data_IF_070514725115
#
_entry.id   IF_070514725115
#
_cell.length_a   1.000
_cell.length_b   1.000
_cell.length_c   1.000
_cell.angle_alpha   90.00
_cell.angle_beta   90.00
_cell.angle_gamma   90.00
#
_symmetry.space_group_name_H-M   'P 1'
#
loop_
_entity.id
_entity.type
_entity.pdbx_description
1 polymer ?
#
# COMPACT_ATOMS: atom_id res chain seq x y z
N UNK A 1 6.16 0.50 -9.06
CA UNK A 1 6.93 1.36 -9.91
C UNK A 1 7.70 0.28 -10.93
N UNK A 2 7.99 0.40 -11.76
CA UNK A 2 9.01 -0.54 -12.74
C UNK A 2 9.63 0.08 -13.76
N UNK A 3 9.82 1.99 -13.96
CA UNK A 3 10.63 2.92 -14.15
C UNK A 3 11.28 3.37 -13.02
N UNK A 4 12.85 3.07 -13.57
CA UNK A 4 13.99 3.21 -13.04
C UNK A 4 14.00 5.05 -12.41
N UNK A 5 13.90 6.03 -13.21
CA UNK A 5 13.99 7.37 -12.79
C UNK A 5 13.20 7.97 -11.98
N UNK A 6 11.35 6.95 -12.23
CA UNK A 6 10.33 7.20 -10.52
C UNK A 6 10.47 6.78 -9.63
N UNK A 7 11.86 5.44 -9.60
CA UNK A 7 12.29 4.51 -8.24
C UNK A 7 12.95 6.03 -7.79
N UNK A 8 13.58 6.12 -8.25
CA UNK A 8 15.11 7.55 -8.10
C UNK A 8 14.57 8.61 -7.69
N UNK A 9 13.50 9.36 -7.94
CA UNK A 9 12.33 10.46 -8.16
C UNK A 9 11.69 10.14 -6.31
N UNK A 10 11.38 8.38 -6.47
CA UNK A 10 10.44 8.20 -5.06
C UNK A 10 11.70 8.57 -3.74
N UNK A 11 13.01 7.62 -4.28
CA UNK A 11 14.16 7.51 -3.03
C UNK A 11 14.49 8.74 -2.69
N UNK A 12 14.52 9.95 -3.71
CA UNK A 12 14.98 10.97 -2.88
C UNK A 12 13.41 11.62 -2.31
N UNK A 13 12.29 11.63 -2.76
CA UNK A 13 10.89 12.16 -2.16
C UNK A 13 11.09 11.25 -0.68
N UNK A 14 11.30 10.32 -0.39
CA UNK A 14 11.51 9.69 0.99
C UNK A 14 12.60 10.65 1.63
N UNK A 15 13.77 10.52 1.14
CA UNK A 15 15.01 11.29 2.18
C UNK A 15 15.03 12.60 2.33
N UNK A 16 14.16 13.61 1.09
CA UNK A 16 13.29 15.28 1.36
C UNK A 16 12.53 14.94 2.90
N UNK A 17 11.59 14.23 2.56
CA UNK A 17 10.79 14.19 4.12
C UNK A 17 11.09 14.11 4.71
N UNK A 18 12.21 13.17 4.83
CA UNK A 18 13.04 12.42 6.40
C UNK A 18 13.86 13.80 6.89
N UNK A 19 14.68 14.70 6.26
CA UNK A 19 15.46 15.48 5.92
C UNK A 19 14.28 16.24 6.60
N UNK A 20 13.06 17.30 6.36
CA UNK A 20 12.13 18.06 6.57
C UNK A 20 11.59 17.41 8.08
N UNK A 21 11.90 16.24 8.31
CA UNK A 21 11.57 16.04 9.61
C UNK A 21 9.66 15.71 10.12
N UNK A 22 9.65 14.72 8.96
CA UNK A 22 8.53 14.09 8.59
C UNK A 22 9.33 12.46 8.91
N UNK A 23 8.36 11.30 9.02
CA UNK A 23 8.86 10.05 8.92
C UNK A 23 8.05 9.63 8.79
N UNK A 24 8.43 8.80 6.86
CA UNK A 24 8.35 8.14 5.99
C UNK A 24 8.25 7.05 6.54
N UNK A 25 7.12 6.02 6.29
CA UNK A 25 7.26 4.55 6.63
C UNK A 25 6.73 3.96 4.76
N UNK A 26 7.74 3.05 4.12
CA UNK A 26 7.52 2.53 3.07
C UNK A 26 6.48 0.74 2.93
N UNK A 27 5.48 1.06 2.37
CA UNK A 27 4.88 -0.66 2.19
C UNK A 27 4.65 -0.43 0.81
N UNK A 28 5.73 -2.00 0.12
CA UNK A 28 5.17 -2.07 -1.19
C UNK A 28 5.04 -3.54 -1.37
N UNK A 29 4.53 -3.87 -2.24
CA UNK A 29 4.30 -5.06 -3.06
C UNK A 29 5.12 -5.02 -4.32
N UNK A 30 5.21 -6.36 -5.40
CA UNK A 30 6.00 -6.31 -6.65
C UNK A 30 5.15 -7.49 -7.47
N UNK A 31 3.88 -7.25 -8.04
CA UNK A 31 3.30 -7.92 -8.45
C UNK A 31 3.97 -8.09 -10.08
N UNK A 32 4.23 -7.04 -10.73
CA UNK A 32 5.15 -7.09 -12.28
C UNK A 32 5.89 -8.05 -11.94
N UNK A 33 6.75 -7.85 -10.65
CA UNK A 33 7.88 -8.45 -10.48
C UNK A 33 7.94 -9.81 -10.10
N UNK A 34 7.20 -10.58 -9.58
CA UNK A 34 6.79 -11.52 -8.54
C UNK A 34 6.66 -12.39 -10.31
N UNK A 35 5.47 -12.17 -11.21
CA UNK A 35 4.89 -12.55 -12.23
C UNK A 35 5.79 -12.72 -13.61
N UNK A 36 6.85 -11.76 -13.19
CA UNK A 36 8.13 -12.28 -14.43
C UNK A 36 9.14 -13.39 -13.59
N UNK A 37 9.17 -13.34 -12.28
CA UNK A 37 10.30 -14.26 -11.93
C UNK A 37 9.69 -15.96 -11.79
N UNK A 38 8.20 -16.03 -11.90
CA UNK A 38 6.99 -17.01 -11.84
C UNK A 38 7.21 -17.52 -13.37
N UNK A 39 7.51 -16.81 -13.97
CA UNK A 39 7.74 -16.93 -15.09
C UNK A 39 8.87 -17.05 -16.30
N UNK A 40 9.76 -17.12 -15.26
CA UNK A 40 11.21 -17.22 -15.71
C UNK A 40 11.40 -18.64 -14.96
N UNK A 41 10.56 -19.09 -14.18
CA UNK A 41 11.17 -20.21 -13.20
C UNK A 41 9.90 -21.51 -13.51
N UNK A 42 8.69 -21.20 -14.87
CA UNK A 42 7.86 -21.62 -15.33
C UNK A 42 7.06 -22.06 -14.42
N UNK A 43 6.71 -21.59 -13.56
CA UNK A 43 6.01 -21.56 -12.70
C UNK A 43 4.46 -21.28 -13.19
N UNK A 44 3.32 -21.46 -13.47
CA UNK A 44 1.92 -21.10 -13.84
C UNK A 44 1.66 -19.85 -12.85
N UNK A 45 0.81 -19.16 -13.26
CA UNK A 45 0.48 -17.74 -12.61
C UNK A 45 -0.96 -17.25 -12.66
N UNK A 46 -2.32 -17.78 -12.28
CA UNK A 46 -3.50 -17.28 -12.11
C UNK A 46 -3.82 -16.43 -11.33
N UNK A 47 -5.01 -15.52 -12.03
CA UNK A 47 -5.60 -14.90 -10.89
C UNK A 47 -6.89 -15.03 -11.10
N UNK A 48 -7.58 -14.92 -9.74
CA UNK A 48 -8.81 -14.85 -9.50
C UNK A 48 -9.60 -13.70 -8.76
N UNK A 49 -10.54 -13.24 -9.34
CA UNK A 49 -11.11 -12.40 -8.35
C UNK A 49 -9.65 -10.69 -8.43
N UNK A 50 -8.83 -11.02 -9.53
CA UNK A 50 -8.02 -9.80 -9.08
C UNK A 50 -7.11 -10.41 -8.36
N UNK A 51 -7.32 -11.42 -7.40
CA UNK A 51 -6.03 -11.74 -6.62
C UNK A 51 -5.06 -12.67 -7.60
N UNK A 52 -3.89 -12.94 -7.36
CA UNK A 52 -3.02 -14.16 -7.32
C UNK A 52 -2.86 -15.78 -6.80
N UNK A 53 -3.37 -16.51 -7.46
CA UNK A 53 -3.71 -17.70 -6.58
C UNK A 53 -2.28 -18.09 -6.53
N UNK A 54 -1.49 -18.44 -4.64
CA UNK A 54 -0.61 -18.51 -4.64
C UNK A 54 -0.54 -19.91 -3.79
N UNK A 55 0.53 -20.85 -5.07
CA UNK A 55 0.66 -22.53 -4.40
C UNK A 55 2.07 -21.65 -3.08
N UNK A 56 2.14 -23.14 -2.35
CA UNK A 56 3.44 -23.10 -1.56
C UNK A 56 4.88 -22.64 -2.42
N UNK A 57 4.77 -23.39 -3.96
CA UNK A 57 5.98 -22.94 -4.57
C UNK A 57 5.89 -21.73 -4.87
N UNK A 58 4.87 -21.27 -5.48
CA UNK A 58 4.47 -19.64 -6.01
C UNK A 58 5.02 -18.58 -4.41
N UNK A 59 4.57 -18.94 -3.66
CA UNK A 59 4.48 -18.55 -2.13
C UNK A 59 6.66 -18.27 -1.54
N UNK A 60 7.17 -18.91 -1.80
CA UNK A 60 8.71 -19.60 -2.02
C UNK A 60 9.09 -17.99 -2.80
N UNK A 61 8.63 -18.00 -4.31
CA UNK A 61 8.72 -17.08 -5.08
C UNK A 61 8.61 -15.55 -4.72
N UNK A 62 7.51 -15.64 -4.09
CA UNK A 62 6.46 -14.18 -3.78
C UNK A 62 7.50 -13.64 -2.72
N UNK A 63 7.74 -14.76 -1.47
CA UNK A 63 8.88 -13.92 -0.69
C UNK A 63 10.17 -13.39 -0.65
N UNK A 64 11.01 -14.69 -1.71
CA UNK A 64 12.25 -14.08 -2.53
C UNK A 64 12.08 -12.48 -3.34
N UNK A 65 11.00 -12.34 -4.39
CA UNK A 65 11.04 -11.31 -4.66
C UNK A 65 10.46 -10.23 -4.08
N UNK A 66 9.68 -10.29 -2.88
CA UNK A 66 9.13 -9.03 -2.68
C UNK A 66 10.43 -8.93 -1.56
N UNK A 67 11.20 -9.66 -0.67
CA UNK A 67 12.09 -9.23 0.81
C UNK A 67 13.76 -8.91 0.03
N UNK A 68 13.89 -9.98 -1.08
CA UNK A 68 14.74 -10.03 -1.39
C UNK A 68 15.58 -9.24 -2.55
N UNK A 69 14.67 -9.16 -3.91
CA UNK A 69 14.41 -8.31 -5.04
C UNK A 69 14.33 -6.51 -4.96
N UNK A 70 13.19 -6.67 -4.64
CA UNK A 70 12.37 -4.98 -4.55
C UNK A 70 12.49 -4.34 -2.91
N UNK A 71 12.52 -5.06 -1.86
CA UNK A 71 12.87 -4.36 -1.03
C UNK A 71 14.18 -4.08 -0.49
N UNK A 72 15.22 -4.82 -1.33
CA UNK A 72 16.95 -4.44 -1.71
C UNK A 72 17.08 -3.04 -2.49
N UNK A 73 16.29 -2.97 -3.67
CA UNK A 73 16.76 -2.37 -4.44
C UNK A 73 15.78 -1.02 -3.96
N UNK A 74 15.00 -0.74 -3.25
CA UNK A 74 14.30 0.42 -2.82
C UNK A 74 15.30 0.81 -1.54
N UNK A 75 15.69 -0.01 -0.76
CA UNK A 75 16.51 0.51 0.16
C UNK A 75 17.60 0.81 -0.32
N UNK A 76 18.45 0.37 -1.50
CA UNK A 76 19.59 0.51 -1.87
C UNK A 76 19.70 2.22 -2.38
N UNK A 77 18.38 2.31 -3.07
CA UNK A 77 18.30 3.59 -4.08
C UNK A 77 17.82 4.44 -2.47
N UNK A 78 17.53 4.34 -1.63
CA UNK A 78 17.85 5.48 -0.60
C UNK A 78 18.44 5.24 0.13
N UNK A 79 19.26 4.46 0.00
CA UNK A 79 20.49 4.57 0.80
C UNK A 79 21.68 5.15 0.42
N UNK A 80 21.69 4.87 -1.08
CA UNK A 80 22.40 6.04 -1.68
C UNK A 80 22.65 7.56 -0.99
N UNK A 81 21.93 8.22 -0.82
CA UNK A 81 21.83 9.55 -0.06
C UNK A 81 22.47 9.23 1.52
N UNK A 82 22.59 8.28 1.88
CA UNK A 82 23.00 7.79 3.54
C UNK A 82 22.45 6.70 4.12
N UNK A 83 22.86 6.43 5.27
CA UNK A 83 22.23 5.04 5.67
C UNK A 83 20.65 5.16 6.35
N UNK A 84 19.95 5.94 5.48
CA UNK A 84 18.71 5.97 6.08
C UNK A 84 17.59 4.72 6.06
N UNK A 85 17.53 3.92 4.67
CA UNK A 85 16.41 3.20 4.94
C UNK A 85 16.93 1.54 5.39
N UNK A 86 15.84 0.85 6.35
CA UNK A 86 15.57 -1.11 6.54
C UNK A 86 14.66 -1.16 6.05
N UNK A 87 15.56 -2.80 5.72
CA UNK A 87 14.20 -3.50 4.90
C UNK A 87 13.87 -3.98 5.73
N UNK A 88 12.25 -4.46 6.19
CA UNK A 88 11.24 -5.44 6.74
C UNK A 88 10.49 -6.26 5.99
N UNK A 89 10.12 -7.06 6.75
CA UNK A 89 8.66 -8.08 5.91
C UNK A 89 7.75 -7.90 7.25
N UNK A 90 6.88 -8.59 6.79
CA UNK A 90 5.64 -8.50 8.25
C UNK A 90 5.83 -9.82 9.42
N UNK A 91 6.66 -10.71 8.52
CA UNK A 91 7.25 -11.50 9.43
C UNK A 91 8.44 -11.09 10.23
N UNK A 92 9.07 -10.12 10.67
CA UNK A 92 10.31 -9.70 11.03
C UNK A 92 9.60 -8.92 12.65
N UNK A 93 10.30 -9.15 13.48
CA UNK A 93 9.83 -8.36 14.97
C UNK A 93 8.01 -8.70 15.27
N UNK A 94 7.61 -10.14 14.48
CA UNK A 94 6.32 -10.10 14.69
C UNK A 94 5.35 -9.09 14.13
N UNK A 95 5.90 -8.21 13.32
CA UNK A 95 4.95 -6.87 12.80
C UNK A 95 4.03 -7.35 12.26
N UNK A 96 3.44 -8.44 11.54
CA UNK A 96 2.22 -8.25 11.00
C UNK A 96 1.68 -10.22 11.33
N UNK A 97 0.62 -10.48 11.80
CA UNK A 97 -0.18 -12.06 11.61
C UNK A 97 -1.24 -11.67 10.94
N UNK A 98 -1.86 -12.65 9.85
CA UNK A 98 -2.39 -12.30 8.65
C UNK A 98 -3.35 -13.79 8.53
N UNK A 99 -4.85 -13.26 8.30
CA UNK A 99 -5.31 -15.00 7.93
C UNK A 99 -5.53 -15.50 6.91
N UNK A 100 -5.60 -16.60 6.24
CA UNK A 100 -6.11 -17.24 4.99
C UNK A 100 -7.08 -16.25 4.74
N UNK A 101 -7.01 -15.40 3.31
CA UNK A 101 -8.30 -15.28 2.24
C UNK A 101 -8.79 -15.99 1.71
N UNK A 102 -10.32 -16.28 1.85
CA UNK A 102 -11.06 -16.91 0.77
C UNK A 102 -12.33 -16.15 0.08
N UNK A 103 -11.61 -15.44 -0.99
CA UNK A 103 -12.75 -14.62 -1.37
C UNK A 103 -14.01 -14.76 -2.12
N UNK A 104 -14.99 -14.43 -1.85
CA UNK A 104 -16.57 -14.47 -2.92
C UNK A 104 -16.26 -14.37 -4.39
N UNK A 105 -16.21 -14.95 -5.02
CA UNK A 105 -16.42 -14.99 -6.80
C UNK A 105 -16.97 -16.00 -7.53
N UNK A 106 -17.90 -15.11 -7.88
CA UNK A 106 -19.38 -15.48 -8.60
C UNK A 106 -20.02 -16.49 -7.50
N UNK A 107 -20.19 -15.73 -6.75
CA UNK A 107 -21.28 -16.11 -5.38
C UNK A 107 -20.65 -17.00 -4.62
N UNK A 108 -19.44 -17.66 -4.97
CA UNK A 108 -18.71 -18.96 -4.28
C UNK A 108 -17.40 -18.57 -3.22
N UNK A 109 -17.79 -19.01 -2.41
CA UNK A 109 -15.87 -18.88 -1.47
C UNK A 109 -15.23 -19.52 -1.91
N UNK A 110 -13.92 -18.92 -2.71
CA UNK A 110 -13.09 -19.37 -3.49
C UNK A 110 -11.79 -19.71 -3.15
N UNK A 111 -10.89 -20.93 -2.87
CA UNK A 111 -9.53 -21.12 -2.24
C UNK A 111 -8.56 -20.61 -3.72
N UNK A 112 -7.52 -19.81 -3.15
CA UNK A 112 -6.63 -18.92 -3.54
C UNK A 112 -5.41 -19.16 -3.20
N UNK A 113 -5.35 -20.39 -2.38
CA UNK A 113 -3.87 -20.83 -1.71
C UNK A 113 -3.73 -19.94 -0.59
N UNK A 114 -2.10 -19.58 -0.40
CA UNK A 114 -1.42 -18.74 0.46
C UNK A 114 -1.36 -17.14 0.46
N UNK A 115 -2.66 -16.76 0.39
CA UNK A 115 -2.99 -15.09 0.62
C UNK A 115 -3.76 -14.92 1.52
N UNK A 116 -3.47 -13.92 2.24
CA UNK A 116 -4.27 -13.70 3.45
C UNK A 116 -4.48 -11.79 3.71
N UNK A 117 -5.29 -11.51 4.64
CA UNK A 117 -5.10 -10.26 4.88
C UNK A 117 -4.75 -10.10 6.56
N UNK A 118 -4.41 -9.18 6.56
CA UNK A 118 -3.72 -8.76 8.12
C UNK A 118 -4.62 -8.22 8.83
N UNK A 119 -4.82 -9.13 10.34
CA UNK A 119 -5.71 -9.31 11.12
C UNK A 119 -4.81 -8.24 12.61
N UNK A 120 -3.99 -8.55 12.80
CA UNK A 120 -2.78 -7.97 13.60
C UNK A 120 -1.53 -7.35 13.44
N UNK A 121 -1.11 -6.03 13.86
CA UNK A 121 -0.15 -5.35 13.63
C UNK A 121 0.43 -5.47 14.83
N UNK A 122 1.75 -5.42 15.07
CA UNK A 122 2.83 -4.75 16.42
C UNK A 122 3.73 -4.18 15.85
N UNK A 123 3.39 -2.64 15.98
CA UNK A 123 4.37 -1.90 15.16
C UNK A 123 5.58 -1.64 15.86
N UNK A 124 5.52 -2.76 16.91
CA UNK A 124 6.98 -1.95 17.72
C UNK A 124 8.50 -1.80 17.14
N UNK A 125 8.91 -2.90 16.28
CA UNK A 125 9.86 -2.91 15.33
C UNK A 125 9.89 -1.73 14.50
N UNK A 126 8.86 -1.44 13.94
CA UNK A 126 8.68 0.02 12.80
C UNK A 126 8.63 1.54 13.50
N UNK A 127 8.11 1.19 14.58
CA UNK A 127 8.61 2.22 16.28
C UNK A 127 9.71 2.81 16.00
N UNK A 128 10.66 1.50 16.61
CA UNK A 128 11.94 1.80 17.33
C UNK A 128 13.24 2.54 16.42
N UNK A 129 12.78 1.98 14.80
CA UNK A 129 13.13 2.22 13.48
C UNK A 129 13.13 3.91 13.39
N UNK A 130 11.90 4.22 13.07
CA UNK A 130 11.46 5.47 13.26
C UNK A 130 11.95 6.23 14.37
N UNK A 131 11.95 5.84 15.11
CA UNK A 131 12.76 6.70 16.75
C UNK A 131 14.56 6.61 16.42
N UNK A 132 14.97 5.96 15.78
CA UNK A 132 16.33 5.78 15.18
C UNK A 132 16.45 6.80 14.23
N UNK A 133 15.61 7.03 13.62
CA UNK A 133 16.20 8.12 12.22
C UNK A 133 15.34 7.33 11.07
N UNK A 134 15.33 6.03 11.21
CA UNK A 134 15.31 5.39 9.37
C UNK A 134 13.75 5.64 8.93
N UNK A 135 14.42 4.58 7.86
CA UNK A 135 13.28 4.85 7.21
C UNK A 135 12.55 3.14 6.79
N UNK A 136 11.56 2.77 7.73
CA UNK A 136 11.04 1.24 7.34
C UNK A 136 10.94 0.52 5.79
N UNK A 137 11.05 -0.20 5.54
CA UNK A 137 10.72 -0.77 4.05
C UNK A 137 10.15 -1.46 4.03
N UNK A 138 9.09 -1.61 4.03
CA UNK A 138 7.95 -2.81 4.52
C UNK A 138 7.89 -3.50 3.28
N UNK A 139 7.92 -5.10 3.27
CA UNK A 139 7.49 -6.31 1.99
C UNK A 139 6.32 -7.07 2.65
N UNK A 140 5.11 -6.98 1.92
CA UNK A 140 3.91 -7.07 2.03
C UNK A 140 3.41 -8.68 2.16
N UNK A 141 4.59 -9.49 3.27
CA UNK A 141 4.65 -10.76 3.17
C UNK A 141 3.86 -10.94 4.91
N UNK A 142 3.50 -11.95 5.61
CA UNK A 142 2.99 -11.57 6.83
C UNK A 142 2.73 -13.49 7.11
N UNK A 143 3.20 -14.05 8.80
CA UNK A 143 2.80 -15.07 9.25
C UNK A 143 1.06 -15.65 9.07
N UNK A 144 0.71 -16.89 8.99
CA UNK A 144 -0.33 -16.96 9.24
C UNK A 144 -0.62 -17.71 10.75
N UNK A 145 -1.70 -16.58 11.17
CA UNK A 145 -2.09 -16.57 12.60
C UNK A 145 -2.45 -17.97 13.06
N UNK A 146 -3.13 -18.98 12.09
CA UNK A 146 -3.68 -20.11 12.40
C UNK A 146 -2.23 -21.39 12.54
N UNK A 147 -1.22 -20.64 11.35
CA UNK A 147 0.00 -21.75 11.44
C UNK A 147 1.09 -20.68 11.33
N UNK A 148 1.97 -20.37 12.04
CA UNK A 148 2.98 -19.77 12.14
C UNK A 148 4.23 -20.34 11.65
N UNK A 149 4.14 -21.10 10.81
CA UNK A 149 5.12 -22.70 10.05
C UNK A 149 4.87 -21.74 8.22
N UNK A 150 3.45 -21.29 8.23
CA UNK A 150 3.27 -20.67 6.90
C UNK A 150 3.09 -18.97 6.81
N UNK A 151 3.71 -18.92 5.42
CA UNK A 151 3.63 -17.21 5.01
C UNK A 151 2.83 -16.86 4.41
N UNK A 152 2.23 -16.01 4.61
CA UNK A 152 0.84 -15.63 3.55
C UNK A 152 1.53 -14.14 2.62
N UNK A 153 0.83 -14.35 1.00
CA UNK A 153 0.85 -13.19 0.29
C UNK A 153 -0.36 -12.29 0.40
N UNK A 154 0.32 -10.81 0.92
CA UNK A 154 -1.05 -10.09 1.46
C UNK A 154 -0.63 -8.37 0.34
N UNK A 155 -1.94 -8.53 0.37
CA UNK A 155 -2.24 -7.29 -0.43
C UNK A 155 -1.04 -6.22 -0.33
N UNK A 156 -0.24 -5.11 -0.79
CA UNK A 156 0.58 -4.16 0.18
C UNK A 156 -0.49 -3.36 0.27
N UNK A 157 -1.58 -2.43 -0.18
CA UNK A 157 -2.33 -1.98 -0.05
C UNK A 157 -2.75 -1.82 1.28
N UNK A 158 -3.57 -2.88 1.56
CA UNK A 158 -4.33 -3.38 2.69
C UNK A 158 -3.40 -3.53 3.86
N UNK A 159 -1.44 -3.90 3.37
CA UNK A 159 -0.77 -4.00 4.55
C UNK A 159 -0.29 -2.48 4.85
N UNK A 160 -0.26 -1.74 4.34
CA UNK A 160 -0.29 -0.49 4.46
C UNK A 160 -1.34 0.42 4.97
N UNK A 161 -2.76 -0.14 5.17
CA UNK A 161 -3.55 0.86 5.66
C UNK A 161 -3.54 -0.27 7.00
N UNK A 162 -3.37 -1.60 7.73
CA UNK A 162 -3.20 -1.93 8.33
C UNK A 162 -1.93 -1.61 9.50
N UNK A 163 -0.96 -0.85 8.72
CA UNK A 163 0.18 -0.35 9.29
C UNK A 163 0.26 0.80 9.45
N UNK A 164 -0.58 1.82 9.02
CA UNK A 164 -0.87 3.33 9.06
C UNK A 164 -1.78 3.49 10.01
N UNK A 165 -2.80 2.41 10.15
CA UNK A 165 -3.59 3.08 11.47
C UNK A 165 -3.06 2.07 12.85
N UNK A 166 -2.29 1.26 13.15
CA UNK A 166 -1.38 0.95 14.25
C UNK A 166 -0.13 2.31 14.36
N UNK A 167 0.63 2.89 13.78
CA UNK A 167 1.41 3.82 14.01
C UNK A 167 0.52 4.82 14.32
N UNK A 168 -0.56 5.19 13.96
CA UNK A 168 -0.77 6.38 14.44
C UNK A 168 -1.18 7.24 13.23
N UNK A 169 -0.43 6.95 12.24
CA UNK A 169 -0.11 7.55 10.89
C UNK A 169 -1.08 9.07 10.48
N UNK A 170 -0.53 10.50 10.43
CA UNK A 170 -1.33 11.26 9.90
C UNK A 170 -1.85 11.20 8.97
N UNK A 171 -0.77 10.51 7.61
CA UNK A 171 -1.44 10.27 6.27
C UNK A 171 -1.04 8.61 5.55
N UNK A 172 -2.08 8.19 4.92
CA UNK A 172 -1.83 7.05 4.13
C UNK A 172 -1.60 7.57 2.78
N UNK A 173 -0.35 7.22 1.55
CA UNK A 173 -0.64 7.50 0.42
C UNK A 173 -0.32 6.80 -0.78
N UNK A 174 -1.32 6.20 -0.95
CA UNK A 174 -1.39 5.54 -2.08
C UNK A 174 -1.10 5.66 -4.02
N UNK A 175 0.37 5.07 -4.24
CA UNK A 175 0.52 5.45 -5.50
C UNK A 175 -0.31 4.37 -6.20
N UNK A 176 -0.98 4.80 -7.12
CA UNK A 176 -1.16 4.30 -8.31
C UNK A 176 -1.02 4.19 -9.74
N UNK A 177 -1.47 3.94 -10.91
CA UNK A 177 -1.01 4.50 -12.26
C UNK A 177 -2.52 5.29 -13.23
N UNK A 178 -3.19 5.88 -12.01
CA UNK A 178 -4.46 6.76 -12.37
C UNK A 178 -4.00 7.59 -11.55
N UNK A 179 -4.37 8.89 -11.94
CA UNK A 179 -4.60 10.25 -11.82
C UNK A 179 -5.11 9.97 -10.38
N UNK A 180 -6.47 9.74 -10.00
CA UNK A 180 -6.99 9.68 -8.72
C UNK A 180 -8.12 8.65 -8.89
N UNK A 181 -9.59 8.54 -8.04
CA UNK A 181 -10.68 8.20 -8.47
C UNK A 181 -11.51 9.26 -8.82
N UNK A 182 -12.21 8.50 -10.38
CA UNK A 182 -13.42 9.42 -10.98
C UNK A 182 -14.70 9.23 -10.92
N UNK A 183 -15.26 10.21 -11.02
CA UNK A 183 -17.15 10.03 -10.45
C UNK A 183 -17.63 9.61 -11.82
N UNK A 184 -17.10 9.36 -12.59
CA UNK A 184 -17.50 9.19 -13.96
C UNK A 184 -16.23 8.34 -15.46
N UNK A 185 -15.79 7.13 -15.10
CA UNK A 185 -14.62 7.01 -15.95
C UNK A 185 -15.39 6.53 -17.33
N UNK A 186 -14.61 7.03 -18.45
CA UNK A 186 -13.03 7.45 -18.48
C UNK A 186 -13.07 8.74 -18.37
N UNK A 187 -14.26 9.57 -18.15
CA UNK A 187 -14.06 11.27 -18.29
C UNK A 187 -13.56 11.74 -17.17
N UNK A 188 -12.07 12.20 -17.36
CA UNK A 188 -10.93 12.76 -17.10
C UNK A 188 -11.25 14.06 -16.10
N UNK A 189 -12.27 14.71 -16.45
CA UNK A 189 -12.72 15.84 -16.02
C UNK A 189 -13.45 15.48 -14.74
N UNK A 190 -13.85 14.23 -14.08
CA UNK A 190 -14.91 13.43 -13.15
C UNK A 190 -13.95 13.56 -12.45
N UNK A 191 -12.48 13.76 -12.18
CA UNK A 191 -11.81 13.37 -11.18
C UNK A 191 -12.04 14.02 -9.38
N UNK A 192 -12.54 13.20 -8.72
CA UNK A 192 -12.69 13.71 -7.12
C UNK A 192 -11.88 13.99 -6.65
N UNK A 193 -11.56 15.34 -6.42
CA UNK A 193 -10.04 15.94 -5.90
C UNK A 193 -10.33 15.38 -4.16
N UNK A 194 -11.42 15.19 -3.35
CA UNK A 194 -11.68 14.88 -1.97
C UNK A 194 -13.24 14.13 -1.82
N UNK A 195 -13.04 13.17 -0.82
CA UNK A 195 -14.82 12.30 -0.54
C UNK A 195 -14.50 12.15 1.02
N UNK A 196 -15.65 12.20 1.30
CA UNK A 196 -16.16 11.47 2.59
C UNK A 196 -15.67 9.83 2.72
N UNK A 197 -15.88 9.10 3.61
CA UNK A 197 -15.28 7.83 3.51
C UNK A 197 -16.92 6.83 3.59
N UNK A 198 -17.64 7.71 3.84
CA UNK A 198 -18.99 6.58 3.67
C UNK A 198 -19.58 7.03 2.17
N UNK A 199 -19.58 8.36 1.61
CA UNK A 199 -19.67 8.46 0.27
C UNK A 199 -18.63 7.45 -0.74
N UNK A 200 -17.77 7.79 -0.20
CA UNK A 200 -16.55 6.24 -0.93
C UNK A 200 -17.13 4.32 -0.79
N UNK A 201 -17.09 4.61 0.99
CA UNK A 201 -18.37 2.81 0.98
C UNK A 201 -18.91 2.65 0.15
N UNK A 202 -19.66 3.78 -0.32
CA UNK A 202 -21.15 3.59 -1.48
C UNK A 202 -20.97 3.00 -2.62
N UNK A 203 -19.73 3.90 -2.94
CA UNK A 203 -19.13 3.52 -4.53
C UNK A 203 -18.15 2.19 -4.67
N UNK A 204 -17.74 1.57 -3.44
CA UNK A 204 -17.25 0.34 -3.70
C UNK A 204 -17.46 -0.89 -4.86
N UNK A 205 -19.08 -0.97 -4.77
CA UNK A 205 -19.49 -1.81 -5.40
C UNK A 205 -19.35 -1.46 -6.58
N UNK A 206 -19.38 -0.59 -7.44
CA UNK A 206 -19.49 -0.25 -8.43
C UNK A 206 -17.92 0.29 -9.08
N UNK A 207 -17.08 -0.01 -8.33
CA UNK A 207 -15.48 0.12 -8.96
C UNK A 207 -14.67 -0.81 -9.22
N UNK A 208 -13.92 -0.63 -10.58
CA UNK A 208 -13.13 -1.45 -11.29
C UNK A 208 -12.68 -2.18 -10.44
N UNK A 209 -11.85 -3.87 -10.60
CA UNK A 209 -11.19 -4.65 -9.74
C UNK A 209 -10.23 -4.47 -9.61
N UNK A 210 -9.37 -3.31 -10.51
CA UNK A 210 -7.91 -2.52 -9.96
C UNK A 210 -8.04 -1.29 -9.27
N UNK A 211 -9.09 -0.20 -9.05
CA UNK A 211 -9.27 0.60 -8.21
C UNK A 211 -9.75 0.13 -6.79
N UNK A 212 -10.78 -0.87 -7.02
CA UNK A 212 -11.48 -1.20 -5.30
C UNK A 212 -10.79 -1.36 -4.22
N UNK A 213 -9.14 -2.41 -4.36
CA UNK A 213 -8.69 -2.67 -2.96
C UNK A 213 -8.04 -1.91 -2.94
N UNK A 214 -7.60 -0.72 -3.50
CA UNK A 214 -7.28 0.83 -3.16
C UNK A 214 -7.73 1.52 -2.38
N UNK A 215 -9.19 1.36 -2.63
CA UNK A 215 -10.42 2.32 -2.27
C UNK A 215 -10.79 1.67 -0.67
N UNK A 216 -10.69 0.28 -0.41
CA UNK A 216 -11.07 -0.56 0.43
C UNK A 216 -9.94 -0.28 1.70
N UNK A 217 -8.57 -0.01 0.94
CA UNK A 217 -7.62 0.31 1.77
C UNK A 217 -7.57 1.69 2.49
N UNK A 218 -8.06 2.94 1.53
CA UNK A 218 -8.30 3.70 2.17
C UNK A 218 -9.42 3.91 3.37
N UNK A 219 -10.62 3.31 2.85
CA UNK A 219 -11.88 2.98 3.94
C UNK A 219 -11.20 2.51 5.34
N UNK A 220 -10.64 1.73 5.29
CA UNK A 220 -9.91 0.82 5.97
C UNK A 220 -8.55 1.65 7.10
N UNK A 221 -7.97 2.52 6.29
CA UNK A 221 -6.89 3.15 7.15
C UNK A 221 -7.68 4.26 8.14
N UNK A 222 -8.83 4.89 7.42
CA UNK A 222 -9.88 5.62 7.89
C UNK A 222 -10.70 5.67 9.08
N UNK A 223 -11.18 4.29 9.07
CA UNK A 223 -11.84 3.35 10.22
C UNK A 223 -11.20 3.57 11.15
N UNK A 224 -9.59 3.06 11.05
CA UNK A 224 -8.59 2.82 11.80
C UNK A 224 -7.90 3.89 12.55
N UNK A 225 -8.34 5.11 11.93
CA UNK A 225 -7.85 6.64 12.91
C UNK A 225 -7.15 7.25 11.90
N UNK A 226 -6.54 7.30 10.94
CA UNK A 226 -5.87 8.12 9.85
C UNK A 226 -6.56 8.77 9.54
N UNK A 227 -6.33 10.08 9.53
CA UNK A 227 -6.83 11.46 9.66
C UNK A 227 -7.50 11.80 7.95
N UNK A 228 -6.60 11.13 6.79
CA UNK A 228 -6.68 11.15 5.45
C UNK A 228 -5.85 10.16 5.40
N UNK A 229 -6.24 9.35 4.13
CA UNK A 229 -5.98 8.61 2.64
C UNK A 229 -5.70 9.19 1.04
N UNK A 230 -4.64 8.91 0.61
CA UNK A 230 -4.51 9.59 -0.61
C UNK A 230 -4.42 8.37 -1.36
N UNK A 231 -4.95 9.24 -2.90
CA UNK A 231 -4.50 8.07 -3.96
C UNK A 231 -4.18 9.15 -5.07
N UNK A 232 -2.84 8.90 -5.12
CA UNK A 232 -2.34 9.90 -6.96
C UNK A 232 -1.16 8.99 -7.57
N UNK A 233 -1.30 9.47 -8.47
CA UNK A 233 -0.39 9.15 -9.76
C UNK A 233 1.38 8.82 -9.12
N UNK A 234 1.56 7.66 -9.30
CA UNK A 234 2.96 7.49 -8.89
C UNK A 234 3.76 7.48 -10.12
N UNK A 235 2.97 7.31 -11.50
CA UNK A 235 4.04 7.75 -12.74
C UNK A 235 4.41 9.21 -12.64
N UNK A 236 3.89 10.15 -12.08
CA UNK A 236 4.42 11.65 -12.48
C UNK A 236 5.91 11.74 -11.42
N UNK A 237 6.69 12.14 -11.27
CA UNK A 237 8.02 12.37 -10.85
C UNK A 237 7.82 13.74 -9.76
N UNK A 238 7.88 13.46 -8.37
CA UNK A 238 7.98 13.90 -7.06
C UNK A 238 6.13 14.02 -6.79
N UNK A 239 5.37 13.42 -7.14
CA UNK A 239 4.02 13.03 -6.77
C UNK A 239 3.74 13.36 -5.52
N UNK A 240 4.19 12.50 -4.72
CA UNK A 240 4.44 12.56 -2.69
C UNK A 240 4.41 13.92 -2.52
N UNK A 241 5.70 14.80 -2.99
CA UNK A 241 6.18 15.99 -2.63
C UNK A 241 4.69 16.90 -2.88
N UNK A 242 4.43 16.60 -3.83
CA UNK A 242 3.47 17.68 -4.74
C UNK A 242 1.70 17.50 -3.99
N UNK A 243 1.58 16.31 -3.24
CA UNK A 243 0.67 16.01 -2.65
C UNK A 243 0.56 16.40 -1.45
N UNK A 244 2.03 16.60 -0.67
CA UNK A 244 2.20 16.62 0.70
C UNK A 244 2.05 18.53 1.43
N UNK A 245 2.56 19.17 0.33
CA UNK A 245 3.44 20.52 0.35
C UNK A 245 2.39 21.40 -0.26
N UNK A 246 1.11 21.10 -1.28
CA UNK A 246 0.69 21.92 -2.02
C UNK A 246 -1.01 21.69 -1.26
N UNK A 247 -1.64 22.91 -1.45
CA UNK A 247 -3.07 22.87 -0.57
C UNK A 247 -4.20 21.89 -1.33
N UNK A 248 -3.71 22.44 -3.01
CA UNK A 248 -4.53 21.47 -3.48
C UNK A 248 -4.76 20.25 -4.17
N UNK A 249 -3.88 19.66 -3.92
CA UNK A 249 -3.09 18.22 -3.92
C UNK A 249 -3.26 17.86 -5.26
N UNK A 250 -2.99 16.63 -5.58
CA UNK A 250 -2.70 16.08 -6.76
C UNK A 250 -3.56 14.93 -7.27
N UNK A 251 -4.22 14.67 -6.08
CA UNK A 251 -4.98 13.49 -6.67
C UNK A 251 -6.45 13.11 -6.09
N UNK A 252 -6.90 12.13 -5.34
CA UNK A 252 -8.30 11.90 -3.91
C UNK A 252 -8.00 11.88 -2.78
N UNK A 253 -7.96 12.59 -2.43
CA UNK A 253 -8.07 12.69 -0.79
C UNK A 253 -9.02 11.91 -0.07
N UNK A 254 -9.47 10.62 0.63
CA UNK A 254 -10.23 10.25 1.23
C UNK A 254 -10.00 11.12 3.28
N UNK A 255 -10.90 11.23 3.67
CA UNK A 255 -11.41 11.70 5.00
C UNK A 255 -12.52 10.96 5.68
N UNK A 256 -12.80 11.63 7.32
CA UNK A 256 -13.90 11.31 7.91
C UNK A 256 -15.02 12.40 7.47
N UNK A 257 -16.57 12.26 7.36
CA UNK A 257 -17.27 13.01 6.47
C UNK A 257 -17.43 14.49 7.70
N UNK A 258 -17.36 14.18 8.76
CA UNK A 258 -17.28 15.43 9.64
C UNK A 258 -16.09 16.37 9.44
N UNK A 259 -15.09 15.80 8.79
CA UNK A 259 -13.97 16.84 8.16
C UNK A 259 -13.68 17.05 6.91
N UNK A 260 -15.33 17.08 6.52
CA UNK A 260 -15.84 17.81 4.78
C UNK A 260 -16.68 18.70 5.27
N UNK A 261 -17.71 18.87 6.30
CA UNK A 261 -18.53 19.68 6.67
C UNK A 261 -18.12 20.81 7.06
N UNK A 262 -17.02 21.15 8.30
CA UNK A 262 -16.24 21.72 8.90
C UNK A 262 -15.37 22.43 8.01
N UNK A 263 -14.65 22.48 6.61
CA UNK A 263 -14.28 23.24 5.55
C UNK A 263 -15.00 23.78 4.65
N UNK A 264 -16.29 23.19 4.53
CA UNK A 264 -17.11 24.05 3.74
C UNK A 264 -17.88 25.35 4.77
N UNK A 265 -17.51 25.29 5.16
CA UNK A 265 -18.33 26.03 6.55
C UNK A 265 -17.60 27.74 6.34
N UNK A 266 -16.04 27.22 6.17
CA UNK A 266 -15.00 28.36 6.61
C UNK A 266 -14.02 28.95 5.08
N UNK A 267 -15.27 28.73 3.41
CA UNK A 267 -15.20 29.38 2.67
C UNK A 267 -13.71 29.70 2.44
N UNK A 268 -12.95 28.77 1.65
CA UNK A 268 -11.37 29.75 0.98
C UNK A 268 -11.35 28.43 -0.22
#
# INVERSE_FOLDING_TARGET
MVDDHLKQCFAEDMVFLRQVGLHPIVVHGGGPQISHMLKALGIKSEFKGGLRVTTPEAMDVVRMVLTGKVSRELVGLINAHGPLAVGLSGEDGGLFSAMQRRPIIDGKSTDIGLVGDVVSVDASAVEDLVAAGRIPVVSSVAPNEEDATEVLNVNADSAAAALAAAVGARKLVILTDVDGLYADWPDKNSLIGRIGVETLRDMLPDLESGMRPKMEACVRAIDGGVPQAHIIDGRKPHSILNEIFTSAGIGTMVMPDEGLEMRSSYGY
#
